data_IF_863685725062
#
_entry.id   IF_863685725062
#
_cell.length_a   1.000
_cell.length_b   1.000
_cell.length_c   1.000
_cell.angle_alpha   90.00
_cell.angle_beta   90.00
_cell.angle_gamma   90.00
#
_symmetry.space_group_name_H-M   'P 1'
#
loop_
_entity.id
_entity.type
_entity.pdbx_description
1 polymer ?
#
# COMPACT_ATOMS: atom_id res chain seq x y z
N UNK A 1 12.29 15.56 -23.23
CA UNK A 1 13.42 15.42 -23.87
C UNK A 1 12.90 14.23 -24.46
N UNK A 2 13.12 13.66 -25.83
CA UNK A 2 12.24 12.56 -26.12
C UNK A 2 13.76 11.44 -26.24
N UNK A 3 14.87 11.86 -25.71
CA UNK A 3 15.89 10.69 -25.88
C UNK A 3 16.39 10.65 -24.64
N UNK A 4 15.94 11.19 -23.54
CA UNK A 4 16.67 11.27 -22.52
C UNK A 4 16.37 10.01 -21.77
N UNK A 5 16.57 8.74 -21.44
CA UNK A 5 16.99 8.21 -20.42
C UNK A 5 17.13 7.58 -19.23
N UNK A 6 18.20 8.40 -19.12
CA UNK A 6 19.11 8.33 -17.64
C UNK A 6 19.21 9.54 -17.25
N UNK A 7 18.40 10.44 -15.87
CA UNK A 7 18.91 11.56 -15.66
C UNK A 7 19.31 10.68 -13.77
N UNK A 8 20.74 10.64 -13.35
CA UNK A 8 21.10 10.74 -12.87
C UNK A 8 21.54 11.68 -11.79
N UNK A 9 20.16 11.59 -10.68
CA UNK A 9 20.20 12.78 -9.18
C UNK A 9 20.78 12.05 -8.20
N UNK A 10 21.56 10.98 -8.23
CA UNK A 10 22.37 10.17 -7.25
C UNK A 10 23.46 11.73 -6.73
N UNK A 11 23.22 11.62 -4.82
CA UNK A 11 24.06 13.17 -4.49
C UNK A 11 23.12 14.25 -4.42
N UNK A 12 21.75 14.36 -5.31
CA UNK A 12 20.70 15.34 -4.80
C UNK A 12 19.77 15.15 -3.95
N UNK A 13 18.90 16.21 -3.57
CA UNK A 13 18.09 16.04 -2.34
C UNK A 13 16.97 16.04 -3.37
N UNK A 14 16.71 15.36 -3.99
CA UNK A 14 15.23 15.14 -5.08
C UNK A 14 14.23 14.06 -4.81
N UNK A 15 14.71 13.24 -4.39
CA UNK A 15 14.24 12.18 -3.32
C UNK A 15 13.27 12.94 -2.28
N UNK A 16 13.73 13.97 -1.70
CA UNK A 16 12.36 14.47 -0.57
C UNK A 16 11.87 15.60 -1.21
N UNK A 17 11.75 15.51 -3.19
CA UNK A 17 10.66 16.41 -3.76
C UNK A 17 9.99 15.55 -4.65
N UNK A 18 10.13 14.22 -3.90
CA UNK A 18 9.04 13.34 -5.03
C UNK A 18 7.69 12.95 -5.16
N UNK A 19 6.85 14.42 -4.73
CA UNK A 19 5.49 14.99 -5.18
C UNK A 19 5.74 15.53 -6.81
N UNK A 20 6.44 16.27 -6.72
CA UNK A 20 6.83 17.37 -7.99
C UNK A 20 7.72 16.92 -8.96
N UNK A 21 8.53 15.87 -8.91
CA UNK A 21 8.92 14.52 -9.49
C UNK A 21 7.82 13.70 -10.07
N UNK A 22 6.81 13.53 -9.26
CA UNK A 22 5.64 12.02 -9.62
C UNK A 22 5.03 13.18 -10.75
N UNK A 23 4.53 14.46 -10.69
CA UNK A 23 3.70 14.92 -11.56
C UNK A 23 4.63 15.42 -12.99
N UNK A 24 6.38 15.84 -12.74
CA UNK A 24 6.94 15.63 -13.64
C UNK A 24 7.16 14.43 -14.93
N UNK A 25 7.19 12.96 -14.18
CA UNK A 25 6.99 11.96 -14.74
C UNK A 25 5.79 11.42 -15.17
N UNK A 26 4.48 11.81 -14.41
CA UNK A 26 3.38 11.55 -15.08
C UNK A 26 2.87 12.58 -16.27
N UNK A 27 3.74 13.50 -16.71
CA UNK A 27 3.43 14.91 -17.64
C UNK A 27 3.69 14.40 -18.97
N UNK A 28 4.39 13.16 -18.91
CA UNK A 28 4.34 12.77 -20.62
C UNK A 28 5.30 13.82 -21.53
N UNK A 29 6.22 14.29 -20.68
CA UNK A 29 7.58 15.14 -21.49
C UNK A 29 8.84 14.34 -21.46
N UNK A 30 8.85 13.22 -20.77
CA UNK A 30 9.99 12.01 -20.77
C UNK A 30 9.26 10.56 -21.15
N UNK A 31 8.74 10.79 -22.28
CA UNK A 31 8.47 9.34 -22.92
C UNK A 31 9.53 8.02 -22.70
N UNK A 32 11.06 8.58 -22.76
CA UNK A 32 12.19 7.45 -23.12
C UNK A 32 12.97 7.09 -21.59
N UNK A 33 12.88 8.12 -20.52
CA UNK A 33 13.29 7.98 -19.59
C UNK A 33 12.68 6.56 -18.32
N UNK A 34 14.19 5.91 -18.01
CA UNK A 34 14.55 4.85 -17.18
C UNK A 34 14.34 4.95 -15.81
N UNK A 35 15.63 5.65 -15.74
CA UNK A 35 15.91 5.81 -13.91
C UNK A 35 15.99 7.04 -13.86
N UNK A 36 16.22 7.64 -12.91
CA UNK A 36 16.72 8.65 -11.57
C UNK A 36 17.89 8.69 -10.96
N UNK A 37 18.15 7.42 -11.10
CA UNK A 37 19.74 6.97 -10.51
C UNK A 37 19.35 6.53 -8.84
N UNK A 38 18.04 6.91 -8.52
CA UNK A 38 17.44 6.87 -6.95
C UNK A 38 16.22 6.04 -6.95
N UNK A 39 16.32 4.88 -6.02
CA UNK A 39 14.86 3.83 -6.01
C UNK A 39 13.77 3.83 -5.22
N UNK A 40 13.84 5.45 -4.29
CA UNK A 40 12.89 6.11 -3.68
C UNK A 40 12.23 7.33 -3.76
N UNK A 41 11.29 7.40 -3.39
CA UNK A 41 10.78 8.94 -3.25
C UNK A 41 10.01 9.45 -2.08
N UNK A 42 10.45 10.63 -1.75
CA UNK A 42 10.12 10.25 -0.63
C UNK A 42 8.83 11.90 -0.52
N UNK A 43 7.85 11.73 0.32
CA UNK A 43 6.17 12.68 0.46
C UNK A 43 6.11 13.42 1.64
N UNK A 44 6.03 14.50 1.94
CA UNK A 44 4.90 15.05 2.79
C UNK A 44 3.36 15.45 2.33
N UNK A 45 2.57 15.94 2.87
CA UNK A 45 1.12 16.08 2.65
C UNK A 45 1.02 16.61 1.25
N UNK A 46 1.53 17.61 0.84
CA UNK A 46 1.37 18.28 -0.47
C UNK A 46 2.02 16.82 -1.51
N UNK A 47 3.08 16.16 -1.47
CA UNK A 47 3.67 15.44 -2.11
C UNK A 47 2.92 14.11 -2.45
N UNK A 48 2.00 14.02 -0.94
CA UNK A 48 0.81 12.46 -1.65
C UNK A 48 -0.46 13.27 -2.47
N UNK A 49 -0.55 14.65 -2.62
CA UNK A 49 -1.16 15.03 -3.46
C UNK A 49 -1.46 14.62 -4.77
N UNK A 50 0.30 15.37 -4.75
CA UNK A 50 1.03 15.43 -6.12
C UNK A 50 1.20 14.07 -6.98
N UNK A 51 1.00 13.35 -5.77
CA UNK A 51 1.46 11.82 -6.54
C UNK A 51 0.14 11.10 -6.39
N UNK A 52 -0.96 12.11 -6.52
CA UNK A 52 -2.53 11.34 -6.69
C UNK A 52 -2.92 12.37 -8.09
N UNK A 53 -2.63 13.31 -8.30
CA UNK A 53 -2.75 13.69 -9.77
C UNK A 53 -1.86 13.25 -10.72
N UNK A 54 -0.84 12.74 -9.97
CA UNK A 54 0.20 11.98 -11.29
C UNK A 54 -0.10 10.52 -11.53
N UNK A 55 -0.80 10.12 -10.25
CA UNK A 55 -1.73 8.39 -10.69
C UNK A 55 -2.73 8.50 -11.58
N UNK A 56 -4.11 9.90 -11.63
CA UNK A 56 -4.52 10.07 -11.94
C UNK A 56 -4.50 10.32 -13.48
N UNK A 57 -3.20 11.15 -14.01
CA UNK A 57 -2.65 11.43 -15.55
C UNK A 57 -1.90 10.27 -15.94
N UNK A 58 -2.04 9.26 -15.41
CA UNK A 58 -1.19 7.84 -16.05
C UNK A 58 -0.37 7.91 -17.28
N UNK A 59 0.31 9.16 -17.75
CA UNK A 59 1.11 9.45 -18.39
C UNK A 59 2.50 9.37 -17.94
N UNK A 60 3.16 7.87 -17.54
CA UNK A 60 4.24 7.54 -17.00
C UNK A 60 5.23 7.12 -18.02
N UNK A 61 6.67 7.64 -17.81
CA UNK A 61 7.17 7.03 -18.81
C UNK A 61 7.19 4.96 -18.68
N UNK A 62 7.45 4.55 -19.72
CA UNK A 62 6.97 3.26 -20.49
C UNK A 62 8.71 2.52 -19.97
N UNK A 63 8.50 1.59 -18.87
CA UNK A 63 10.22 0.77 -18.99
C UNK A 63 11.01 1.83 -17.38
N UNK A 64 10.18 2.81 -16.91
CA UNK A 64 10.57 2.76 -15.86
C UNK A 64 11.13 2.16 -15.06
N UNK A 65 12.17 2.11 -13.88
CA UNK A 65 12.80 1.31 -12.77
C UNK A 65 11.78 1.39 -11.52
N UNK A 66 11.79 0.72 -11.18
CA UNK A 66 11.25 0.43 -10.14
C UNK A 66 11.80 0.85 -8.99
N UNK A 67 10.33 1.39 -7.84
CA UNK A 67 10.63 2.56 -7.11
C UNK A 67 9.81 2.47 -5.94
N UNK A 68 10.33 2.45 -4.52
CA UNK A 68 9.28 2.79 -3.52
C UNK A 68 8.55 4.05 -3.30
N UNK A 69 7.71 4.18 -2.64
CA UNK A 69 7.12 5.68 -2.00
C UNK A 69 7.08 5.96 -1.00
N UNK A 70 7.39 6.80 -0.37
CA UNK A 70 7.61 7.16 1.36
C UNK A 70 7.28 8.08 1.82
N UNK A 71 6.22 8.17 2.84
CA UNK A 71 6.21 9.08 3.46
C UNK A 71 6.85 9.51 4.56
N UNK A 72 6.84 10.66 4.55
CA UNK A 72 8.40 11.61 5.89
C UNK A 72 7.72 12.28 6.94
N UNK A 73 6.19 12.41 7.13
CA UNK A 73 5.40 12.93 7.64
C UNK A 73 4.38 12.30 8.73
N UNK A 74 4.15 12.23 9.82
CA UNK A 74 2.96 11.77 10.81
C UNK A 74 1.96 12.27 9.93
N UNK A 75 0.50 12.13 10.47
CA UNK A 75 -0.74 12.30 10.29
C UNK A 75 -1.36 12.97 8.78
N UNK A 76 -0.62 12.36 8.15
CA UNK A 76 -0.67 12.57 6.43
C UNK A 76 -2.49 12.42 6.48
N UNK A 77 -3.16 12.35 5.81
CA UNK A 77 -4.06 12.32 4.84
C UNK A 77 -3.77 11.31 3.99
N UNK A 78 -4.41 10.10 3.86
CA UNK A 78 -3.88 9.13 2.41
C UNK A 78 -5.39 9.10 1.27
N UNK A 79 -6.34 9.53 1.96
CA UNK A 79 -7.80 9.73 1.02
C UNK A 79 -7.48 10.01 -0.55
N UNK A 80 -7.28 10.82 -0.51
CA UNK A 80 -7.06 11.22 -1.93
C UNK A 80 -5.84 10.78 -2.64
N UNK A 81 -5.01 10.34 -1.98
CA UNK A 81 -4.32 9.36 -3.42
C UNK A 81 -4.76 8.45 -3.02
N UNK A 82 -5.59 7.41 -2.41
CA UNK A 82 -6.27 6.07 -2.07
C UNK A 82 -7.58 6.63 -3.48
N UNK A 83 -8.50 7.61 -3.49
CA UNK A 83 -9.32 7.49 -3.94
C UNK A 83 -8.58 7.83 -5.47
N UNK A 84 -7.40 8.26 -5.84
CA UNK A 84 -6.93 8.80 -7.46
C UNK A 84 -6.38 7.12 -7.65
N UNK A 85 -5.79 6.06 -6.75
CA UNK A 85 -5.86 4.67 -6.92
C UNK A 85 -7.19 4.20 -7.83
N UNK A 86 -8.36 4.27 -6.83
CA UNK A 86 -9.32 3.87 -7.48
C UNK A 86 -9.97 4.65 -8.29
N UNK A 87 -9.77 5.64 -8.81
CA UNK A 87 -10.48 6.70 -9.79
C UNK A 87 -9.60 6.59 -11.41
N UNK A 88 -8.06 6.08 -11.44
CA UNK A 88 -7.21 5.62 -12.03
C UNK A 88 -7.70 4.48 -12.87
N UNK A 89 -8.01 4.58 -14.42
CA UNK A 89 -7.72 3.47 -15.35
C UNK A 89 -7.00 2.26 -14.90
N UNK A 90 -5.76 2.48 -14.76
CA UNK A 90 -5.04 1.41 -14.67
C UNK A 90 -4.06 1.28 -12.58
N UNK A 91 -4.76 2.16 -12.65
CA UNK A 91 -4.45 2.62 -10.80
C UNK A 91 -3.07 2.93 -10.78
N UNK A 92 -2.30 2.14 -9.72
CA UNK A 92 -0.61 2.68 -9.21
C UNK A 92 0.11 2.02 -10.91
N UNK A 93 1.08 2.46 -11.15
CA UNK A 93 1.89 2.10 -11.91
C UNK A 93 2.57 1.22 -12.05
N UNK A 94 2.84 0.19 -12.93
CA UNK A 94 3.78 -1.38 -12.38
C UNK A 94 4.93 -0.90 -12.19
N UNK A 95 5.38 0.19 -12.26
CA UNK A 95 7.11 0.42 -11.82
C UNK A 95 7.09 0.76 -10.33
N UNK A 96 6.22 0.55 -9.81
CA UNK A 96 5.57 1.40 -8.03
C UNK A 96 5.84 -0.45 -7.39
N UNK A 97 7.20 -0.70 -6.63
CA UNK A 97 6.77 -1.68 -5.44
C UNK A 97 6.57 -1.84 -4.77
N UNK A 98 6.99 -0.69 -4.12
CA UNK A 98 6.33 -0.14 -2.00
C UNK A 98 5.74 0.85 -2.26
N UNK A 99 4.48 0.70 -1.27
CA UNK A 99 4.06 2.39 -0.72
C UNK A 99 4.17 2.20 1.11
N UNK A 100 4.86 2.61 1.12
CA UNK A 100 5.77 2.88 2.27
C UNK A 100 4.78 4.24 3.37
N UNK A 101 3.67 3.90 3.87
CA UNK A 101 2.82 4.92 4.28
C UNK A 101 2.43 5.02 5.23
N UNK A 102 3.25 4.77 6.40
CA UNK A 102 3.03 4.48 7.65
C UNK A 102 2.76 5.88 8.24
N UNK A 103 2.31 6.00 9.60
CA UNK A 103 2.05 6.86 9.84
C UNK A 103 0.71 8.04 9.30
N UNK A 104 0.48 7.61 8.33
CA UNK A 104 -0.65 7.88 7.34
C UNK A 104 -1.93 7.66 7.88
N UNK A 105 -3.14 8.55 6.98
CA UNK A 105 -4.77 8.37 8.35
C UNK A 105 -5.09 7.88 6.61
N UNK A 106 -5.98 6.45 6.70
CA UNK A 106 -7.25 6.56 5.55
C UNK A 106 -8.53 6.37 6.58
N UNK A 107 -9.70 6.76 5.39
CA UNK A 107 -10.52 6.55 6.11
C UNK A 107 -11.82 5.41 5.66
N UNK A 108 -12.66 5.13 6.09
CA UNK A 108 -13.20 3.65 5.95
C UNK A 108 -13.96 4.05 4.35
N UNK A 109 -14.18 5.31 4.23
CA UNK A 109 -14.77 5.23 3.09
C UNK A 109 -13.58 5.84 1.46
N UNK A 110 -12.73 5.83 1.99
CA UNK A 110 -11.68 6.20 0.94
C UNK A 110 -11.24 4.27 0.71
N UNK A 111 -11.11 3.91 1.80
CA UNK A 111 -11.20 2.28 1.99
C UNK A 111 -12.44 1.39 0.78
N UNK A 112 -13.29 1.24 1.33
CA UNK A 112 -14.61 1.45 0.59
C UNK A 112 -14.87 1.79 -1.04
N UNK A 113 -14.47 3.56 -1.12
CA UNK A 113 -14.41 3.50 -2.63
C UNK A 113 -13.25 2.74 -3.51
N UNK A 114 -12.18 2.53 -3.08
CA UNK A 114 -11.15 1.82 -3.86
C UNK A 114 -11.48 0.46 -3.90
N UNK A 115 -12.07 -0.66 -2.98
CA UNK A 115 -12.62 -1.82 -2.75
C UNK A 115 -13.84 -2.01 -4.19
N UNK A 116 -14.51 -0.53 -4.45
CA UNK A 116 -15.74 -0.83 -5.12
C UNK A 116 -15.09 -0.73 -6.91
N UNK A 117 -14.10 -0.04 -6.97
CA UNK A 117 -13.14 0.42 -8.12
C UNK A 117 -12.33 -1.02 -8.72
N UNK A 118 -12.68 -2.56 -7.52
CA UNK A 118 -11.80 -3.25 -8.26
C UNK A 118 -12.35 -4.37 -9.65
N UNK A 119 -11.79 -4.76 -10.20
CA UNK A 119 -12.37 -5.90 -11.42
C UNK A 119 -12.77 -5.30 -13.08
N UNK A 120 -11.63 -4.47 -12.94
CA UNK A 120 -11.54 -3.58 -14.74
C UNK A 120 -10.79 -4.10 -15.39
N UNK A 121 -11.40 -3.87 -16.79
CA UNK A 121 -10.18 -4.81 -17.72
C UNK A 121 -8.82 -4.82 -18.15
N UNK A 122 -8.02 -3.72 -17.14
CA UNK A 122 -6.53 -4.12 -17.05
C UNK A 122 -6.36 -4.58 -15.96
N UNK A 123 -7.09 -5.27 -14.89
CA UNK A 123 -6.71 -6.30 -14.14
C UNK A 123 -6.46 -5.11 -12.53
N UNK A 124 -6.26 -5.72 -11.43
CA UNK A 124 -6.05 -4.59 -10.31
C UNK A 124 -5.68 -3.79 -10.57
N UNK A 125 -5.75 -2.62 -9.77
CA UNK A 125 -5.05 -1.41 -9.47
C UNK A 125 -4.01 -1.34 -8.87
N UNK A 126 -4.09 -2.24 -7.63
CA UNK A 126 -2.71 -2.53 -7.08
C UNK A 126 -1.68 -3.80 -7.48
N UNK A 127 -2.30 -4.52 -8.60
CA UNK A 127 -1.54 -5.75 -9.07
C UNK A 127 -0.39 -5.98 -9.16
N UNK A 128 0.73 -4.99 -9.02
CA UNK A 128 2.02 -4.89 -9.18
C UNK A 128 2.28 -4.60 -7.59
N UNK A 129 1.84 -4.09 -6.64
CA UNK A 129 2.64 -3.55 -5.61
C UNK A 129 2.81 -5.04 -4.71
N UNK A 130 4.23 -4.98 -4.68
CA UNK A 130 5.00 -5.80 -3.57
C UNK A 130 5.09 -5.83 -2.03
N UNK A 131 4.89 -4.42 -1.73
CA UNK A 131 5.27 -4.00 -0.14
C UNK A 131 4.26 -2.94 -0.17
N UNK A 132 3.20 -3.28 1.12
CA UNK A 132 2.66 -2.33 1.73
C UNK A 132 2.95 -2.02 3.38
N UNK A 133 3.70 -0.68 3.21
CA UNK A 133 2.84 -0.67 4.58
C UNK A 133 2.65 0.23 5.41
N UNK A 134 1.60 0.02 6.33
CA UNK A 134 0.79 0.80 7.07
C UNK A 134 0.66 0.59 8.41
N UNK A 135 1.82 0.39 8.98
CA UNK A 135 2.03 1.07 10.35
C UNK A 135 1.68 1.86 11.16
N UNK A 136 0.96 1.85 12.17
CA UNK A 136 0.68 3.32 12.78
C UNK A 136 -0.35 4.09 11.93
N UNK A 137 -1.15 4.02 11.35
CA UNK A 137 -2.03 4.67 10.42
C UNK A 137 -3.20 4.54 10.95
N UNK A 138 -3.12 3.46 12.97
CA UNK A 138 -4.70 3.65 13.65
C UNK A 138 -5.59 2.65 12.84
N UNK A 139 -5.63 1.83 12.23
CA UNK A 139 -6.55 0.93 11.59
C UNK A 139 -6.94 0.43 12.68
N UNK A 140 -8.43 0.15 12.85
CA UNK A 140 -8.88 -0.28 13.40
C UNK A 140 -9.92 -1.87 12.73
N UNK A 141 -10.83 -2.42 13.15
CA UNK A 141 -11.28 -3.50 12.84
C UNK A 141 -11.98 -3.61 11.52
N UNK A 142 -12.39 -2.30 11.44
CA UNK A 142 -13.62 -1.94 10.37
C UNK A 142 -12.61 -1.26 8.76
N UNK A 143 -12.14 -0.45 9.11
CA UNK A 143 -10.51 -0.37 8.56
C UNK A 143 -10.21 -1.08 7.62
N UNK A 144 -9.64 -2.43 8.40
CA UNK A 144 -9.19 -3.54 8.60
C UNK A 144 -9.87 -4.48 7.56
N UNK A 145 -11.44 -4.85 7.88
CA UNK A 145 -12.29 -5.59 6.83
C UNK A 145 -12.18 -5.14 5.44
N UNK A 146 -12.31 -3.11 5.48
CA UNK A 146 -12.35 -3.04 4.03
C UNK A 146 -10.86 -3.04 3.24
N UNK A 147 -9.59 -3.12 3.96
CA UNK A 147 -8.71 -3.65 3.61
C UNK A 147 -8.52 -4.81 2.82
N UNK A 148 -9.08 -5.95 3.65
CA UNK A 148 -9.42 -6.98 3.08
C UNK A 148 -10.45 -7.11 2.03
N UNK A 149 -11.52 -6.57 1.88
CA UNK A 149 -12.34 -6.11 0.74
C UNK A 149 -11.58 -5.50 -0.46
N UNK A 150 -10.64 -4.73 -0.59
CA UNK A 150 -9.56 -4.22 -1.34
C UNK A 150 -9.07 -5.20 -2.38
N UNK A 151 -8.05 -6.02 -1.23
CA UNK A 151 -7.28 -7.08 -1.67
C UNK A 151 -7.95 -7.76 -2.11
N UNK A 152 -9.53 -8.44 -1.69
CA UNK A 152 -10.33 -9.35 -2.69
C UNK A 152 -10.86 -8.73 -4.06
N UNK A 153 -10.88 -7.61 -4.11
CA UNK A 153 -11.51 -6.89 -5.29
C UNK A 153 -10.54 -7.00 -6.56
N UNK A 154 -9.01 -6.31 -6.13
CA UNK A 154 -7.94 -6.16 -6.78
C UNK A 154 -7.12 -7.45 -7.28
N UNK A 155 -7.32 -8.61 -6.41
CA UNK A 155 -5.97 -9.88 -6.72
C UNK A 155 -4.57 -9.28 -6.97
N UNK A 156 -4.05 -8.53 -5.49
CA UNK A 156 -2.90 -8.66 -5.32
C UNK A 156 -1.89 -9.70 -5.48
N UNK A 157 -1.46 -10.02 -6.73
CA UNK A 157 -0.71 -11.28 -7.07
C UNK A 157 0.49 -11.40 -6.62
N UNK A 158 1.50 -9.86 -6.93
CA UNK A 158 2.40 -8.94 -6.49
C UNK A 158 2.96 -9.36 -5.33
N UNK A 159 2.39 -9.25 -4.69
CA UNK A 159 2.08 -8.61 -3.00
C UNK A 159 3.02 -9.28 -2.14
N UNK A 160 3.88 -9.40 -1.18
CA UNK A 160 4.85 -10.20 -0.54
C UNK A 160 5.06 -9.52 0.76
N UNK A 161 4.97 -8.40 0.71
CA UNK A 161 4.63 -8.00 2.35
C UNK A 161 3.48 -7.18 2.83
N UNK A 162 2.75 -7.05 3.77
CA UNK A 162 1.88 -6.61 4.35
C UNK A 162 2.52 -6.10 6.10
N UNK A 163 2.68 -4.72 6.29
CA UNK A 163 2.99 -4.27 7.46
C UNK A 163 1.97 -3.69 8.04
N UNK A 164 1.44 -3.88 9.45
CA UNK A 164 0.51 -3.56 10.13
C UNK A 164 0.33 -3.37 11.45
N UNK A 165 1.80 -2.91 11.69
CA UNK A 165 2.13 -2.72 13.69
C UNK A 165 1.59 -1.39 14.05
N UNK A 166 1.43 -1.07 14.90
CA UNK A 166 1.31 -0.13 15.82
C UNK A 166 -0.47 0.50 15.60
N UNK A 167 -0.70 -0.25 15.11
CA UNK A 167 -2.50 -0.94 14.55
C UNK A 167 -3.32 -0.60 15.99
N UNK A 168 -4.77 -0.41 15.45
CA UNK A 168 -5.82 -0.93 17.07
C UNK A 168 -6.40 -2.29 16.56
N UNK A 169 -5.88 -3.19 15.80
CA UNK A 169 -6.68 -4.73 15.45
C UNK A 169 -6.82 -5.40 16.50
N UNK A 170 -7.86 -6.03 16.32
CA UNK A 170 -8.21 -6.79 17.39
C UNK A 170 -8.26 -8.28 16.73
N UNK A 171 -8.12 -9.31 17.23
CA UNK A 171 -8.14 -10.67 16.71
C UNK A 171 -9.64 -11.32 15.98
N UNK A 172 -11.01 -10.37 16.31
CA UNK A 172 -12.03 -9.96 15.71
C UNK A 172 -11.78 -9.84 14.24
N UNK A 173 -11.35 -8.34 14.44
CA UNK A 173 -10.56 -7.76 13.11
C UNK A 173 -10.12 -8.58 11.98
N UNK A 174 -9.17 -9.32 12.63
CA UNK A 174 -8.10 -9.95 11.61
C UNK A 174 -8.79 -11.12 11.57
N UNK A 175 -10.11 -11.57 11.86
CA UNK A 175 -10.97 -12.94 11.33
C UNK A 175 -11.26 -12.15 10.55
N UNK A 176 -12.19 -11.48 10.83
CA UNK A 176 -13.26 -10.49 9.48
C UNK A 176 -12.27 -10.06 8.33
N UNK A 177 -10.86 -9.64 8.87
CA UNK A 177 -10.24 -9.72 7.13
C UNK A 177 -10.02 -10.43 6.42
N UNK A 178 -9.46 -11.91 7.09
CA UNK A 178 -9.53 -13.14 6.46
C UNK A 178 -10.15 -13.72 5.78
N UNK A 179 -11.40 -13.32 6.63
CA UNK A 179 -12.82 -13.99 5.84
C UNK A 179 -12.96 -13.19 4.58
N UNK A 180 -12.86 -12.10 4.14
CA UNK A 180 -13.07 -11.02 3.37
C UNK A 180 -12.08 -11.34 1.89
N UNK A 181 -11.42 -12.05 2.29
CA UNK A 181 -10.06 -12.79 0.80
C UNK A 181 -10.70 -13.44 0.51
N UNK A 182 -10.51 -14.02 -0.81
CA UNK A 182 -10.81 -14.70 -1.32
C UNK A 182 -8.86 -15.58 -1.63
N UNK A 183 -9.00 -16.81 -1.95
CA UNK A 183 -7.93 -17.74 -2.27
C UNK A 183 -6.89 -16.98 -2.95
N UNK A 184 -7.44 -16.28 -4.12
CA UNK A 184 -6.49 -15.62 -5.08
C UNK A 184 -6.34 -14.14 -4.61
N UNK A 185 -6.71 -13.34 -3.47
CA UNK A 185 -6.65 -12.17 -3.52
C UNK A 185 -4.79 -11.57 -2.95
N UNK A 186 -4.16 -12.48 -2.50
CA UNK A 186 -2.93 -12.31 -1.85
C UNK A 186 -2.12 -14.12 -1.70
N UNK A 187 -1.83 -14.41 -3.10
CA UNK A 187 -1.45 -15.93 -3.47
C UNK A 187 0.15 -15.65 -2.90
N UNK A 188 0.70 -14.60 -3.25
CA UNK A 188 2.03 -14.75 -2.82
C UNK A 188 2.43 -14.33 -1.57
N UNK A 189 1.26 -13.40 -0.67
CA UNK A 189 1.85 -13.20 0.78
C UNK A 189 2.69 -14.13 1.25
N UNK A 190 4.07 -13.47 1.38
CA UNK A 190 4.90 -14.17 2.93
C UNK A 190 5.08 -13.64 4.30
N UNK A 191 4.27 -12.69 4.31
CA UNK A 191 5.05 -11.58 5.46
C UNK A 191 3.56 -10.50 5.91
N UNK A 192 2.69 -11.37 6.36
CA UNK A 192 1.57 -10.02 7.21
C UNK A 192 2.03 -9.96 9.06
N UNK A 193 2.62 -8.84 9.04
CA UNK A 193 2.78 -8.26 10.24
C UNK A 193 2.04 -7.51 11.13
N UNK A 194 1.88 -7.53 12.28
CA UNK A 194 0.84 -7.57 13.20
C UNK A 194 1.14 -7.26 14.63
N UNK A 195 2.38 -6.57 14.75
CA UNK A 195 3.12 -6.43 15.93
C UNK A 195 2.66 -5.28 16.61
N UNK A 196 2.90 -5.09 18.29
CA UNK A 196 2.63 -4.32 18.99
C UNK A 196 1.27 -3.18 18.55
N UNK A 197 -0.05 -4.40 18.80
CA UNK A 197 -1.28 -3.41 18.29
C UNK A 197 -1.92 -2.89 19.64
N UNK A 198 -2.32 -1.21 19.45
CA UNK A 198 -2.52 -0.93 20.61
C UNK A 198 -4.15 -1.05 21.05
N UNK A 199 -4.45 -0.62 22.17
CA UNK A 199 -6.10 -0.41 22.53
C UNK A 199 -6.83 0.52 22.10
N UNK A 200 -8.00 0.66 22.02
CA UNK A 200 -8.97 1.18 21.58
C UNK A 200 -8.76 2.78 22.09
N UNK A 201 -8.14 3.07 23.03
CA UNK A 201 -7.91 4.36 23.22
C UNK A 201 -6.98 4.28 22.69
N UNK A 202 -6.19 4.14 22.22
CA UNK A 202 -4.67 3.99 21.67
C UNK A 202 -3.08 3.68 22.46
N UNK A 203 -3.09 2.86 23.36
CA UNK A 203 -2.25 2.54 24.29
C UNK A 203 -1.55 0.73 23.98
N UNK A 204 -0.05 1.32 24.16
CA UNK A 204 0.52 -0.24 23.38
C UNK A 204 -0.16 -1.52 24.87
N UNK A 205 -0.64 -2.39 23.60
CA UNK A 205 -0.96 -3.16 25.00
C UNK A 205 -0.27 -3.82 25.44
N UNK A 206 -0.14 -4.21 26.58
CA UNK A 206 0.47 -4.70 27.67
C UNK A 206 1.36 -5.88 27.32
N UNK A 207 2.54 -6.28 27.97
CA UNK A 207 3.47 -7.66 26.97
C UNK A 207 2.95 -9.20 27.48
N UNK A 208 1.73 -9.42 28.17
CA UNK A 208 0.72 -10.19 28.53
C UNK A 208 -0.35 -10.31 26.62
N UNK A 209 -1.22 -8.96 27.34
CA UNK A 209 -1.93 -9.20 25.75
C UNK A 209 -1.26 -9.52 24.17
N UNK A 210 -0.34 -8.44 24.45
CA UNK A 210 0.79 -9.04 23.10
C UNK A 210 1.08 -10.52 22.45
N UNK A 211 1.30 -10.95 23.98
CA UNK A 211 1.23 -12.81 23.75
C UNK A 211 0.18 -13.18 23.49
N UNK A 212 -0.72 -13.25 23.68
CA UNK A 212 -1.89 -13.84 23.85
C UNK A 212 -2.47 -13.13 22.30
N UNK A 213 -2.55 -12.22 22.03
CA UNK A 213 -2.12 -11.94 20.48
C UNK A 213 -1.94 -12.57 19.59
N UNK A 214 -0.48 -12.57 19.63
CA UNK A 214 0.42 -13.22 19.10
C UNK A 214 -0.32 -14.55 19.00
N UNK A 215 -0.46 -15.25 20.03
CA UNK A 215 -0.68 -16.98 19.90
C UNK A 215 -2.10 -17.20 19.56
N UNK A 216 -2.98 -16.11 19.21
CA UNK A 216 -4.29 -16.05 18.86
C UNK A 216 -4.01 -16.18 16.68
N UNK A 217 -3.26 -15.17 16.49
CA UNK A 217 -2.24 -14.70 15.23
C UNK A 217 -2.61 -16.13 14.63
N UNK A 218 -1.49 -16.83 15.30
CA UNK A 218 -1.27 -17.98 14.91
C UNK A 218 -1.71 -19.28 14.76
N UNK A 219 -3.03 -18.77 15.51
CA UNK A 219 -4.38 -19.82 15.26
C UNK A 219 -4.81 -19.52 13.98
N UNK A 220 -5.23 -18.37 14.09
CA UNK A 220 -5.95 -17.76 12.67
C UNK A 220 -4.63 -18.04 11.83
N UNK A 221 -3.91 -17.94 11.57
CA UNK A 221 -2.68 -18.25 10.15
C UNK A 221 -3.10 -19.66 9.93
N UNK A 222 -3.07 -20.68 10.56
CA UNK A 222 -3.10 -22.33 10.41
C UNK A 222 -4.60 -22.06 9.99
N UNK A 223 -5.89 -21.66 10.63
CA UNK A 223 -6.86 -21.96 9.77
C UNK A 223 -7.24 -21.05 8.57
N UNK A 224 -6.49 -20.27 8.10
CA UNK A 224 -6.52 -19.72 6.15
C UNK A 224 -5.59 -20.33 5.64
N UNK A 225 -4.36 -20.51 6.40
CA UNK A 225 -3.75 -22.12 5.23
C UNK A 225 -4.87 -23.26 5.19
N UNK A 226 -5.78 -23.46 6.02
CA UNK A 226 -6.59 -24.87 5.65
C UNK A 226 -7.48 -24.38 4.89
N UNK A 227 -7.85 -23.42 4.28
CA UNK A 227 -9.22 -22.85 4.05
C UNK A 227 -8.33 -22.13 2.80
N UNK A 228 -6.86 -22.67 2.11
CA UNK A 228 -6.77 -22.17 0.91
C UNK A 228 -6.16 -21.00 0.72
N UNK A 229 -6.36 -20.08 1.73
CA UNK A 229 -5.62 -18.37 1.87
C UNK A 229 -4.04 -18.57 2.67
N UNK A 230 -3.86 -16.93 1.95
CA UNK A 230 -2.64 -16.79 2.12
C UNK A 230 -1.30 -17.95 2.81
N UNK A 231 -1.58 -19.04 1.61
CA UNK A 231 -0.64 -20.53 1.99
C UNK A 231 1.01 -20.06 2.43
N UNK A 232 1.38 -19.02 1.72
CA UNK A 232 2.66 -18.60 2.24
C UNK A 232 3.16 -17.90 3.30
N UNK A 233 2.23 -17.06 3.61
CA UNK A 233 2.17 -16.20 5.42
C UNK A 233 2.76 -17.10 5.84
N UNK A 234 3.74 -16.94 6.52
CA UNK A 234 4.94 -17.17 7.56
C UNK A 234 5.30 -16.54 8.77
#
# INVERSE_FOLDING_TARGET
>A
MPKLRLFNLCETRADCVGGALSVALASGKLPSLKTLGFHSFRFDETGVGDLGEAVRAWRWPPGFTKIDFTLEQTDVNLDELIRAIGESEIGLPSFVLGLHLSYGRLSEEALASLAANGGGASGGKLSQLKHLDLSSCGLDDARLRRLGEVFSAHECREMVRIDLDYNRISIEGLSAFLEALSPQSLPNLRRLSLRSQNTVEGEELGVREQREFASAVASLQAAAHRNGKLLKWR
#
